data_IF_323546893534
#
_entry.id   IF_323546893534
#
_cell.length_a   1.000
_cell.length_b   1.000
_cell.length_c   1.000
_cell.angle_alpha   90.00
_cell.angle_beta   90.00
_cell.angle_gamma   90.00
#
_symmetry.space_group_name_H-M   'P 1'
#
loop_
_entity.id
_entity.type
_entity.pdbx_description
1 polymer ?
#
# COMPACT_ATOMS: atom_id res chain seq x y z
N UNK A 1 29.06 -9.87 -31.46
CA UNK A 1 29.32 -9.33 -29.94
C UNK A 1 28.71 -7.99 -30.44
N UNK A 2 27.88 -7.75 -30.13
CA UNK A 2 26.96 -6.71 -29.53
C UNK A 2 26.55 -6.70 -28.03
N UNK A 3 26.99 -6.03 -27.15
CA UNK A 3 26.93 -6.18 -26.13
C UNK A 3 25.79 -5.72 -25.53
N UNK A 4 24.67 -6.44 -24.41
CA UNK A 4 23.85 -6.05 -23.70
C UNK A 4 24.58 -5.25 -22.75
N UNK A 5 24.55 -3.91 -23.50
CA UNK A 5 24.35 -2.76 -22.41
C UNK A 5 22.85 -2.82 -21.75
N UNK A 6 22.63 -2.94 -20.25
CA UNK A 6 21.84 -2.37 -19.78
C UNK A 6 21.18 -1.29 -19.94
N UNK A 7 20.20 -1.10 -20.95
CA UNK A 7 19.78 -0.03 -21.01
C UNK A 7 18.77 0.63 -19.66
N UNK A 8 19.61 1.95 -19.47
CA UNK A 8 19.09 2.63 -18.25
C UNK A 8 18.30 3.99 -18.99
N UNK A 9 17.72 4.43 -17.97
CA UNK A 9 16.54 5.29 -18.49
C UNK A 9 17.28 6.85 -19.22
N UNK A 10 18.47 6.83 -18.52
CA UNK A 10 19.04 7.54 -18.94
C UNK A 10 20.00 7.77 -20.13
N UNK A 11 19.72 7.01 -21.15
CA UNK A 11 20.26 6.22 -22.41
C UNK A 11 19.31 6.75 -23.25
N UNK A 12 18.17 7.11 -22.96
CA UNK A 12 16.97 8.06 -23.82
C UNK A 12 17.44 9.38 -23.76
N UNK A 13 17.66 9.84 -22.83
CA UNK A 13 18.08 11.50 -22.92
C UNK A 13 19.79 11.74 -23.99
N UNK A 14 20.37 10.75 -23.16
CA UNK A 14 21.80 11.07 -24.27
C UNK A 14 21.87 10.76 -25.40
N UNK A 15 21.08 9.22 -25.56
CA UNK A 15 21.43 8.88 -27.06
C UNK A 15 20.44 9.04 -28.36
N UNK A 16 20.48 9.54 -29.33
CA UNK A 16 19.74 9.84 -30.07
C UNK A 16 19.33 8.40 -30.95
N UNK A 17 19.98 7.82 -31.10
CA UNK A 17 19.68 6.28 -31.86
C UNK A 17 18.89 5.31 -31.05
N UNK A 18 19.36 5.39 -29.68
CA UNK A 18 18.09 4.60 -28.75
C UNK A 18 16.74 5.19 -28.96
N UNK A 19 16.18 6.92 -28.98
CA UNK A 19 15.80 7.57 -29.12
C UNK A 19 14.59 6.89 -30.96
N UNK A 20 15.33 7.21 -31.52
CA UNK A 20 14.83 6.61 -32.90
C UNK A 20 14.59 5.11 -33.24
N UNK A 21 15.03 4.52 -32.16
CA UNK A 21 14.29 3.00 -31.93
C UNK A 21 12.78 2.89 -31.33
N UNK A 22 12.68 3.60 -30.75
CA UNK A 22 11.42 3.62 -29.79
C UNK A 22 10.43 4.50 -30.45
N UNK A 23 10.94 5.58 -31.53
CA UNK A 23 9.73 6.58 -31.48
C UNK A 23 8.18 5.98 -32.47
N UNK A 24 8.17 5.16 -32.97
CA UNK A 24 6.99 4.31 -33.02
C UNK A 24 6.25 3.86 -32.57
N UNK A 25 6.66 3.67 -30.61
CA UNK A 25 5.65 3.03 -29.60
C UNK A 25 5.07 3.95 -29.25
N UNK A 26 4.13 4.73 -30.27
CA UNK A 26 3.09 6.20 -29.37
C UNK A 26 2.30 5.53 -27.99
N UNK A 27 1.83 4.05 -28.47
CA UNK A 27 0.70 3.38 -28.01
C UNK A 27 1.53 3.56 -26.04
N UNK A 28 2.60 3.69 -25.50
CA UNK A 28 2.83 4.12 -24.42
C UNK A 28 2.50 5.44 -23.58
N UNK A 29 1.88 6.54 -24.75
CA UNK A 29 1.83 7.70 -23.96
C UNK A 29 0.12 7.59 -23.40
N UNK A 30 -0.63 6.44 -23.91
CA UNK A 30 -2.12 6.93 -23.67
C UNK A 30 -2.19 5.67 -22.73
N UNK A 31 -0.93 4.87 -22.18
CA UNK A 31 -0.83 3.87 -21.63
C UNK A 31 -0.92 4.83 -19.70
N UNK A 32 0.04 5.39 -19.76
CA UNK A 32 0.83 6.60 -18.58
C UNK A 32 -0.50 7.45 -18.20
N UNK A 33 -0.94 8.26 -19.54
CA UNK A 33 -1.78 9.21 -18.85
C UNK A 33 -2.47 9.65 -20.33
N UNK A 34 -3.87 10.12 -20.11
CA UNK A 34 -4.79 10.26 -21.27
C UNK A 34 -4.50 11.44 -21.97
N UNK A 35 -4.03 11.15 -23.27
CA UNK A 35 -3.39 12.10 -24.12
C UNK A 35 -5.02 13.09 -25.04
N UNK A 36 -4.71 14.02 -24.19
CA UNK A 36 -5.67 15.32 -25.04
C UNK A 36 -4.58 15.54 -26.06
N UNK A 37 -5.63 15.34 -27.06
CA UNK A 37 -5.48 15.22 -28.88
C UNK A 37 -6.72 16.66 -29.02
N UNK A 38 -6.01 17.68 -30.34
CA UNK A 38 -6.39 18.29 -30.92
C UNK A 38 -7.75 17.56 -31.90
N UNK A 39 -9.28 18.41 -32.31
CA UNK A 39 -10.15 17.77 -32.45
C UNK A 39 -9.76 16.76 -34.09
N UNK A 40 -8.60 17.09 -34.74
CA UNK A 40 -7.87 15.93 -35.74
C UNK A 40 -7.28 14.70 -35.16
N UNK A 41 -7.62 14.49 -33.80
CA UNK A 41 -6.98 13.59 -33.21
C UNK A 41 -5.64 13.03 -33.56
N UNK A 42 -4.91 13.83 -34.22
CA UNK A 42 -3.22 13.46 -34.24
C UNK A 42 -2.46 14.65 -33.68
N UNK A 43 -2.76 15.65 -33.73
CA UNK A 43 -1.87 16.61 -32.78
C UNK A 43 -2.13 17.07 -31.36
N UNK A 44 -1.49 18.16 -30.74
CA UNK A 44 -1.52 18.71 -29.44
C UNK A 44 -0.82 20.04 -29.60
N UNK A 45 -1.10 20.83 -28.82
CA UNK A 45 -0.33 22.01 -28.84
C UNK A 45 1.00 22.15 -27.78
N UNK A 46 1.82 22.84 -27.72
CA UNK A 46 3.04 23.06 -26.90
C UNK A 46 2.36 23.11 -25.79
N UNK A 47 1.38 23.87 -25.06
CA UNK A 47 0.55 24.31 -23.83
C UNK A 47 0.61 22.83 -23.21
N UNK A 48 -0.63 22.26 -24.46
CA UNK A 48 -0.90 20.86 -23.85
C UNK A 48 0.31 19.45 -23.16
N UNK A 49 0.84 19.90 -24.10
CA UNK A 49 2.10 18.84 -24.23
C UNK A 49 3.15 19.11 -22.81
N UNK A 50 2.95 20.58 -22.51
CA UNK A 50 3.89 20.96 -21.44
C UNK A 50 2.43 20.38 -19.94
N UNK A 51 1.45 20.71 -19.88
CA UNK A 51 0.37 20.29 -18.80
C UNK A 51 0.22 18.55 -19.11
N UNK A 52 0.60 17.71 -20.21
CA UNK A 52 0.80 16.23 -19.95
C UNK A 52 2.07 16.23 -19.28
N UNK A 53 2.81 16.49 -19.49
CA UNK A 53 4.29 16.55 -18.70
C UNK A 53 4.34 16.77 -17.31
N UNK A 54 3.67 17.68 -17.01
CA UNK A 54 3.87 18.45 -15.64
C UNK A 54 4.99 19.54 -15.41
N UNK A 55 5.51 20.32 -16.91
CA UNK A 55 6.23 20.88 -16.97
C UNK A 55 6.07 22.39 -17.35
N UNK A 56 6.91 23.59 -16.76
CA UNK A 56 6.91 24.79 -17.68
C UNK A 56 6.93 24.84 -19.19
N UNK A 57 5.61 25.57 -19.76
CA UNK A 57 5.56 25.84 -20.74
C UNK A 57 7.40 26.23 -21.61
N UNK A 58 7.94 26.79 -21.11
CA UNK A 58 9.06 27.46 -21.52
C UNK A 58 10.12 26.07 -21.56
N UNK A 59 9.91 25.20 -21.26
CA UNK A 59 11.18 23.87 -20.96
C UNK A 59 10.63 23.43 -21.77
N UNK A 60 9.31 22.95 -22.60
CA UNK A 60 9.20 22.43 -23.88
C UNK A 60 9.61 22.65 -24.91
N UNK A 61 9.47 24.51 -24.95
CA UNK A 61 9.81 25.28 -25.86
C UNK A 61 11.55 25.03 -26.61
N UNK A 62 12.43 24.98 -25.03
CA UNK A 62 13.93 24.40 -25.17
C UNK A 62 13.91 23.30 -25.37
N UNK A 63 13.24 22.72 -24.88
CA UNK A 63 13.35 21.12 -25.81
C UNK A 63 13.37 21.23 -27.51
N UNK A 64 12.20 21.38 -27.76
CA UNK A 64 11.72 21.68 -29.12
C UNK A 64 13.15 22.75 -30.56
N UNK A 65 13.47 23.29 -29.11
CA UNK A 65 14.54 24.16 -29.86
C UNK A 65 16.11 23.91 -30.06
N UNK A 66 16.32 22.59 -28.87
CA UNK A 66 17.75 22.16 -28.91
C UNK A 66 17.69 21.21 -29.40
N UNK A 67 16.55 20.34 -30.23
CA UNK A 67 16.55 19.47 -30.69
C UNK A 67 15.08 19.16 -32.19
N UNK A 68 15.51 20.26 -32.80
CA UNK A 68 14.71 20.47 -33.85
C UNK A 68 14.72 20.03 -35.00
N UNK A 69 16.04 19.29 -35.00
CA UNK A 69 16.25 18.66 -36.36
C UNK A 69 15.68 16.90 -35.98
N UNK A 70 15.41 16.82 -35.00
CA UNK A 70 14.89 15.72 -34.67
C UNK A 70 13.28 15.54 -34.73
N UNK A 71 12.70 16.70 -34.20
CA UNK A 71 11.60 17.16 -34.60
C UNK A 71 10.67 17.56 -35.37
N UNK A 72 11.96 17.99 -36.28
CA UNK A 72 11.73 18.53 -37.94
C UNK A 72 10.79 17.20 -38.50
N UNK A 73 12.21 15.90 -38.27
CA UNK A 73 11.81 14.58 -38.95
C UNK A 73 10.87 14.03 -38.24
N UNK A 74 10.38 14.21 -37.19
CA UNK A 74 9.23 13.89 -36.24
C UNK A 74 7.61 14.28 -36.82
N UNK A 75 7.57 15.30 -37.75
CA UNK A 75 6.82 15.94 -38.26
C UNK A 75 5.85 17.06 -37.61
N UNK A 76 6.31 17.61 -36.69
CA UNK A 76 6.52 18.96 -35.67
C UNK A 76 6.51 20.12 -36.40
N UNK A 77 5.46 20.97 -36.89
CA UNK A 77 5.23 21.84 -37.79
C UNK A 77 4.37 23.65 -37.18
N UNK A 78 4.72 24.21 -37.54
CA UNK A 78 4.40 25.36 -37.12
C UNK A 78 3.35 26.12 -38.54
N UNK A 79 2.09 26.33 -37.57
CA UNK A 79 0.68 26.87 -38.76
C UNK A 79 0.64 28.25 -38.37
N UNK A 80 0.51 29.13 -39.23
CA UNK A 80 -0.04 30.36 -38.54
C UNK A 80 -2.23 30.25 -39.33
N UNK A 81 -2.12 31.41 -39.37
CA UNK A 81 -4.10 31.88 -39.31
C UNK A 81 -4.11 31.75 -40.67
N UNK A 82 -3.39 31.97 -41.60
CA UNK A 82 -3.63 32.17 -43.60
C UNK A 82 -3.88 30.39 -43.99
N UNK A 83 -3.10 29.34 -42.71
CA UNK A 83 -3.00 28.01 -43.55
C UNK A 83 -4.45 27.49 -43.40
N UNK A 84 -4.61 26.17 -43.85
CA UNK A 84 -6.12 25.69 -44.45
C UNK A 84 -6.16 24.92 -42.79
N UNK A 85 -4.80 24.25 -42.47
CA UNK A 85 -4.78 23.40 -40.95
C UNK A 85 -5.22 24.10 -39.73
N UNK A 86 -5.36 25.40 -40.01
CA UNK A 86 -5.23 26.09 -38.46
C UNK A 86 -7.29 26.50 -38.62
N UNK A 87 -7.81 26.63 -39.67
CA UNK A 87 -8.96 26.32 -39.18
C UNK A 87 -9.87 24.93 -38.62
N UNK A 88 -9.26 24.06 -39.13
CA UNK A 88 -9.81 22.66 -38.69
C UNK A 88 -9.35 22.74 -36.77
N UNK A 89 -8.28 23.58 -36.30
CA UNK A 89 -7.59 23.48 -35.08
C UNK A 89 -8.43 24.76 -34.48
N UNK A 90 -8.83 25.30 -34.97
CA UNK A 90 -9.35 26.71 -34.28
C UNK A 90 -9.91 26.77 -33.07
N UNK A 91 -11.08 26.00 -33.10
CA UNK A 91 -12.45 25.81 -31.86
C UNK A 91 -11.36 25.56 -30.79
N UNK A 92 -10.20 24.61 -30.94
CA UNK A 92 -9.69 24.04 -29.51
C UNK A 92 -8.66 25.05 -29.21
N UNK A 93 -8.71 26.15 -30.00
CA UNK A 93 -7.34 27.04 -29.58
C UNK A 93 -8.09 28.15 -28.59
N UNK A 94 -7.14 29.15 -27.82
CA UNK A 94 -7.46 30.29 -27.25
C UNK A 94 -7.69 31.25 -28.13
N UNK A 95 -8.79 32.49 -27.71
CA UNK A 95 -8.99 33.57 -28.82
C UNK A 95 -7.35 34.45 -28.98
N UNK A 96 -7.14 34.59 -30.16
CA UNK A 96 -6.40 35.57 -30.31
C UNK A 96 -4.91 34.59 -30.83
N UNK A 97 -4.87 33.52 -30.32
CA UNK A 97 -3.38 32.78 -31.03
C UNK A 97 -3.06 32.96 -32.09
N UNK A 98 -2.76 33.49 -32.91
CA UNK A 98 -2.76 33.71 -34.38
C UNK A 98 -1.85 32.47 -35.32
N UNK A 99 -0.67 31.78 -34.20
CA UNK A 99 0.58 31.01 -35.09
C UNK A 99 0.56 29.88 -33.94
N UNK A 100 0.25 28.35 -34.26
CA UNK A 100 0.31 27.52 -33.02
C UNK A 100 1.34 26.30 -33.73
N UNK A 101 2.30 25.99 -32.73
CA UNK A 101 3.15 24.87 -32.93
C UNK A 101 1.99 23.80 -32.74
N UNK A 102 1.95 22.58 -33.74
CA UNK A 102 1.60 21.13 -33.71
C UNK A 102 2.24 20.44 -33.84
N UNK A 103 2.34 18.99 -32.31
CA UNK A 103 2.79 18.73 -32.03
C UNK A 103 2.53 17.01 -32.26
N UNK A 104 2.73 16.01 -33.57
CA UNK A 104 2.29 14.67 -33.50
C UNK A 104 2.68 14.11 -32.47
N UNK A 105 2.01 12.47 -32.20
CA UNK A 105 1.99 11.40 -31.02
C UNK A 105 3.75 11.18 -30.82
N UNK A 106 4.29 11.27 -31.93
CA UNK A 106 5.96 10.60 -32.27
C UNK A 106 6.37 11.82 -31.95
N UNK A 107 6.99 12.94 -31.52
CA UNK A 107 6.93 14.16 -31.05
C UNK A 107 6.83 14.33 -30.00
N UNK A 108 5.98 14.11 -29.39
CA UNK A 108 5.26 13.94 -28.07
C UNK A 108 5.64 13.13 -26.97
N UNK A 109 6.45 12.13 -28.38
CA UNK A 109 7.05 10.79 -26.97
C UNK A 109 8.32 11.15 -27.08
N UNK A 110 9.12 11.92 -28.26
CA UNK A 110 10.14 12.23 -27.59
C UNK A 110 10.65 13.36 -27.24
N UNK A 111 9.41 13.92 -26.59
CA UNK A 111 9.42 15.16 -25.53
C UNK A 111 9.99 14.66 -24.13
N UNK A 112 9.15 12.97 -24.02
CA UNK A 112 9.18 12.28 -22.69
C UNK A 112 10.04 11.47 -22.76
N UNK A 113 10.75 11.27 -23.96
CA UNK A 113 12.27 10.59 -23.89
C UNK A 113 13.55 11.62 -23.34
N UNK A 114 13.44 13.31 -23.88
CA UNK A 114 14.33 13.80 -23.64
C UNK A 114 14.28 14.37 -21.94
N UNK A 115 12.73 14.64 -21.43
CA UNK A 115 12.95 15.51 -20.49
C UNK A 115 13.14 14.83 -18.80
N UNK A 116 14.36 14.93 -18.53
CA UNK A 116 14.92 14.64 -17.51
C UNK A 116 14.39 14.66 -15.91
N UNK A 117 13.67 15.51 -16.02
CA UNK A 117 13.14 15.66 -14.42
C UNK A 117 11.33 15.53 -14.64
N UNK A 118 10.40 15.25 -15.66
CA UNK A 118 9.38 15.12 -15.55
C UNK A 118 8.92 13.93 -14.57
N UNK A 119 8.08 13.55 -13.86
CA UNK A 119 7.97 12.42 -13.37
C UNK A 119 6.61 11.74 -14.27
N UNK A 120 6.71 11.96 -15.10
CA UNK A 120 5.46 11.31 -16.43
C UNK A 120 6.21 11.42 -17.40
N UNK A 121 7.70 12.19 -17.89
CA UNK A 121 8.90 11.44 -18.82
C UNK A 121 9.19 10.33 -17.95
N UNK A 122 9.65 10.42 -17.10
CA UNK A 122 10.37 9.30 -15.80
C UNK A 122 9.48 7.72 -16.55
N UNK A 123 8.11 7.16 -15.89
CA UNK A 123 7.55 6.70 -16.14
C UNK A 123 7.34 6.45 -17.70
N UNK A 124 7.33 7.01 -18.60
CA UNK A 124 7.44 6.92 -19.82
C UNK A 124 8.54 5.62 -20.14
N UNK A 125 9.37 6.58 -19.92
CA UNK A 125 11.10 6.03 -20.41
C UNK A 125 11.21 3.98 -19.71
N UNK A 126 9.91 4.21 -18.40
CA UNK A 126 10.34 3.12 -17.45
C UNK A 126 9.73 1.97 -18.25
N UNK A 127 8.59 2.68 -18.51
CA UNK A 127 7.48 1.80 -19.76
C UNK A 127 8.38 1.21 -21.01
N UNK A 128 8.46 2.36 -21.65
CA UNK A 128 9.58 1.82 -22.55
C UNK A 128 10.24 0.48 -22.31
N UNK A 129 11.53 0.83 -21.41
CA UNK A 129 12.69 -0.28 -21.25
C UNK A 129 12.10 -1.39 -20.79
N UNK A 130 10.59 -1.40 -20.05
CA UNK A 130 9.98 -2.67 -19.39
C UNK A 130 9.59 -3.42 -21.03
N UNK A 131 8.52 -2.85 -21.87
CA UNK A 131 8.46 -3.41 -22.91
C UNK A 131 9.56 -4.09 -23.48
N UNK A 132 10.91 -3.38 -23.08
CA UNK A 132 11.75 -4.10 -24.29
C UNK A 132 11.82 -5.32 -23.53
N UNK A 133 12.82 -5.31 -22.10
CA UNK A 133 12.73 -6.34 -21.26
C UNK A 133 11.61 -7.41 -21.52
N UNK A 134 10.58 -7.08 -21.57
CA UNK A 134 9.29 -8.22 -21.85
C UNK A 134 9.43 -8.76 -23.54
N UNK A 135 9.81 -8.09 -24.23
CA UNK A 135 9.82 -8.34 -25.25
C UNK A 135 11.37 -9.24 -25.48
N UNK A 136 12.60 -8.98 -24.87
CA UNK A 136 13.48 -9.93 -24.82
C UNK A 136 13.43 -10.87 -23.99
N UNK A 137 12.65 -10.98 -23.15
CA UNK A 137 12.69 -12.23 -22.35
C UNK A 137 11.39 -13.08 -22.84
N UNK A 138 10.29 -12.61 -23.67
CA UNK A 138 9.50 -13.94 -24.35
C UNK A 138 9.85 -13.95 -25.40
N UNK A 139 10.95 -13.50 -26.16
CA UNK A 139 11.58 -14.85 -27.19
C UNK A 139 12.36 -15.75 -27.00
N UNK A 140 12.52 -15.55 -25.26
CA UNK A 140 13.17 -16.68 -24.96
C UNK A 140 12.44 -17.89 -24.26
N UNK A 141 10.77 -17.58 -23.93
CA UNK A 141 9.96 -18.29 -23.45
C UNK A 141 8.21 -18.56 -23.69
N UNK A 142 8.67 -18.07 -24.60
CA UNK A 142 7.42 -18.02 -25.74
C UNK A 142 6.48 -17.13 -25.12
N UNK A 143 5.85 -16.56 -26.05
CA UNK A 143 5.34 -15.36 -26.26
C UNK A 143 4.17 -15.08 -25.48
N UNK A 144 4.38 -14.20 -24.45
CA UNK A 144 2.48 -14.10 -23.43
C UNK A 144 2.28 -12.88 -23.56
N UNK A 145 1.16 -12.29 -24.53
CA UNK A 145 0.45 -11.19 -23.97
C UNK A 145 -0.13 -10.46 -23.09
N UNK A 146 -0.24 -9.02 -23.01
CA UNK A 146 -0.92 -8.38 -22.25
C UNK A 146 -2.39 -9.12 -21.64
N UNK A 147 -3.06 -9.33 -22.96
CA UNK A 147 -4.53 -10.19 -22.74
C UNK A 147 -4.68 -11.50 -22.07
N UNK A 148 -3.17 -12.42 -22.26
CA UNK A 148 -3.26 -13.31 -21.67
C UNK A 148 -3.12 -13.59 -20.30
N UNK A 149 -2.41 -12.41 -19.71
CA UNK A 149 -1.69 -12.33 -18.73
C UNK A 149 -3.11 -11.61 -17.63
N UNK A 150 -4.39 -11.10 -17.97
CA UNK A 150 -5.49 -10.59 -17.87
C UNK A 150 -6.36 -11.93 -17.89
N UNK A 151 -6.66 -12.78 -18.91
CA UNK A 151 -7.60 -13.61 -19.39
C UNK A 151 -7.06 -15.02 -18.00
N UNK A 152 -5.60 -14.83 -17.96
CA UNK A 152 -4.99 -16.04 -17.02
C UNK A 152 -5.75 -15.85 -15.31
N UNK A 153 -5.43 -14.67 -14.65
CA UNK A 153 -6.07 -14.08 -13.64
C UNK A 153 -7.47 -13.83 -13.35
N UNK A 154 -8.22 -13.87 -14.66
CA UNK A 154 -10.15 -14.58 -14.46
C UNK A 154 -10.35 -15.89 -14.01
N UNK A 155 -9.53 -16.47 -15.38
CA UNK A 155 -9.25 -18.11 -15.11
C UNK A 155 -8.98 -18.64 -13.63
N UNK A 156 -8.24 -18.37 -13.47
CA UNK A 156 -7.09 -18.64 -11.95
C UNK A 156 -8.11 -17.86 -10.39
N UNK A 157 -9.04 -16.91 -10.62
CA UNK A 157 -9.75 -16.58 -9.79
C UNK A 157 -11.44 -17.30 -10.10
N UNK A 158 -11.39 -17.47 -10.87
CA UNK A 158 -13.00 -18.26 -10.90
C UNK A 158 -12.53 -19.75 -10.25
N UNK A 159 -11.91 -20.39 -11.39
CA UNK A 159 -11.60 -22.19 -10.64
C UNK A 159 -11.43 -21.76 -8.86
N UNK A 160 -10.59 -20.78 -8.38
CA UNK A 160 -10.14 -20.65 -7.12
C UNK A 160 -11.43 -20.66 -6.47
N UNK A 161 -12.68 -19.77 -7.03
CA UNK A 161 -13.75 -19.56 -6.45
C UNK A 161 -14.71 -20.48 -6.44
N UNK A 162 -15.02 -21.26 -7.21
CA UNK A 162 -15.21 -22.65 -7.33
C UNK A 162 -14.69 -23.84 -6.45
N UNK A 163 -13.87 -23.49 -5.40
CA UNK A 163 -12.94 -24.53 -4.53
C UNK A 163 -11.92 -25.16 -5.39
N UNK A 164 -11.54 -25.25 -6.75
CA UNK A 164 -10.58 -26.01 -7.35
C UNK A 164 -9.14 -25.84 -6.83
N UNK A 165 -8.26 -26.54 -6.61
CA UNK A 165 -6.88 -26.23 -6.66
C UNK A 165 -6.35 -25.19 -7.46
N UNK A 166 -5.48 -24.45 -6.84
CA UNK A 166 -4.43 -23.33 -7.94
C UNK A 166 -3.81 -24.28 -9.03
N UNK A 167 -3.60 -25.63 -8.73
CA UNK A 167 -2.80 -26.27 -9.51
C UNK A 167 -4.20 -26.95 -10.96
N UNK A 168 -4.53 -27.11 -10.30
CA UNK A 168 -6.37 -27.07 -11.25
C UNK A 168 -6.80 -26.16 -12.24
N UNK A 169 -6.91 -25.13 -11.62
CA UNK A 169 -6.51 -23.55 -12.00
C UNK A 169 -5.42 -23.51 -13.51
N UNK A 170 -4.33 -23.59 -12.90
CA UNK A 170 -3.43 -23.46 -14.24
C UNK A 170 -3.41 -24.60 -15.29
N UNK A 171 -3.67 -25.63 -14.83
CA UNK A 171 -4.03 -26.82 -15.83
C UNK A 171 -5.17 -26.48 -16.81
N UNK A 172 -6.31 -25.90 -16.58
CA UNK A 172 -7.47 -25.15 -17.26
C UNK A 172 -6.69 -24.06 -18.02
N UNK A 173 -6.03 -23.19 -17.77
CA UNK A 173 -5.61 -21.78 -18.11
C UNK A 173 -4.38 -22.52 -19.34
N UNK A 174 -3.95 -24.03 -19.43
CA UNK A 174 -3.14 -24.48 -20.26
C UNK A 174 -3.63 -24.52 -21.25
N UNK A 175 -4.76 -25.26 -21.03
CA UNK A 175 -5.40 -25.62 -22.12
C UNK A 175 -6.24 -24.97 -23.05
N UNK A 176 -6.89 -23.51 -22.64
CA UNK A 176 -7.28 -22.38 -23.07
C UNK A 176 -6.02 -21.44 -23.57
N UNK A 177 -4.87 -21.89 -23.26
CA UNK A 177 -3.34 -20.96 -24.12
C UNK A 177 -2.99 -21.67 -25.02
N UNK A 178 -3.28 -23.19 -24.95
CA UNK A 178 -2.41 -24.11 -25.64
C UNK A 178 -1.49 -24.28 -25.75
N UNK A 179 -0.97 -23.96 -24.48
CA UNK A 179 0.52 -24.37 -23.81
C UNK A 179 1.07 -25.18 -22.55
N UNK A 180 2.50 -25.11 -22.50
CA UNK A 180 2.54 -26.43 -21.55
C UNK A 180 1.99 -26.13 -20.00
N UNK A 181 1.53 -26.67 -19.34
CA UNK A 181 0.97 -26.29 -17.83
C UNK A 181 1.98 -25.64 -17.03
N UNK A 182 3.36 -26.08 -17.33
CA UNK A 182 4.30 -25.66 -16.27
C UNK A 182 4.73 -24.46 -17.16
N UNK A 183 4.77 -24.22 -17.75
CA UNK A 183 5.04 -22.46 -18.68
C UNK A 183 4.58 -21.49 -17.78
N UNK A 184 2.72 -22.14 -17.70
CA UNK A 184 2.26 -20.96 -16.99
C UNK A 184 2.21 -21.18 -15.75
N UNK A 185 2.37 -21.82 -15.24
CA UNK A 185 2.93 -22.28 -13.67
C UNK A 185 4.04 -21.34 -13.31
N UNK A 186 5.35 -21.63 -14.29
CA UNK A 186 6.30 -20.73 -13.88
C UNK A 186 6.03 -19.17 -13.90
N UNK A 187 5.45 -18.71 -15.32
CA UNK A 187 4.83 -16.97 -15.77
C UNK A 187 3.86 -16.61 -14.38
N UNK A 188 2.96 -17.61 -14.31
CA UNK A 188 2.29 -17.04 -12.74
C UNK A 188 3.19 -16.95 -11.18
N UNK A 189 4.08 -17.96 -10.86
CA UNK A 189 4.69 -17.89 -10.04
C UNK A 189 5.69 -16.76 -10.06
N UNK A 190 6.41 -16.27 -11.47
CA UNK A 190 7.54 -15.42 -11.37
C UNK A 190 6.66 -13.79 -11.00
N UNK A 191 5.54 -13.99 -11.80
CA UNK A 191 4.41 -12.71 -11.58
C UNK A 191 3.96 -12.11 -9.86
N UNK A 192 3.52 -13.55 -9.59
CA UNK A 192 3.08 -13.27 -8.02
C UNK A 192 4.30 -13.13 -7.36
N UNK A 193 5.44 -13.65 -7.09
CA UNK A 193 7.08 -13.16 -6.31
C UNK A 193 7.11 -11.91 -6.37
N UNK A 194 7.09 -11.26 -7.51
CA UNK A 194 7.75 -9.82 -8.05
C UNK A 194 6.82 -8.91 -7.72
N UNK A 195 5.18 -8.77 -7.84
CA UNK A 195 4.53 -8.61 -7.70
C UNK A 195 2.92 -8.74 -6.90
N UNK A 196 3.51 -9.83 -6.04
CA UNK A 196 2.55 -10.14 -5.01
C UNK A 196 1.36 -11.27 -5.10
N UNK A 197 0.78 -10.38 -6.54
CA UNK A 197 -0.69 -11.22 -6.86
C UNK A 197 -0.45 -10.57 -8.47
N UNK A 198 -1.14 -11.51 -9.26
CA UNK A 198 -1.48 -11.31 -10.62
C UNK A 198 -2.36 -10.02 -10.78
N UNK A 199 -3.23 -9.92 -10.01
CA UNK A 199 -4.20 -8.73 -9.84
C UNK A 199 -3.67 -7.68 -9.77
N UNK A 200 -2.33 -7.60 -8.92
CA UNK A 200 -1.68 -6.23 -8.76
C UNK A 200 -0.33 -6.04 -9.69
N UNK A 201 -0.07 -7.20 -10.63
CA UNK A 201 0.50 -6.61 -11.58
C UNK A 201 -0.53 -6.32 -12.79
N UNK A 202 -1.31 -6.52 -13.19
CA UNK A 202 -2.56 -5.90 -14.00
C UNK A 202 -3.12 -4.47 -13.65
N UNK A 203 -2.89 -3.73 -12.16
CA UNK A 203 -3.13 -2.96 -11.87
C UNK A 203 -1.94 -1.81 -11.86
N UNK A 204 -0.94 -2.68 -11.26
CA UNK A 204 0.43 -1.57 -11.13
C UNK A 204 0.67 -1.59 -13.15
N UNK A 205 -0.03 -2.37 -14.15
CA UNK A 205 0.86 -2.08 -15.37
C UNK A 205 0.39 -1.41 -16.37
N UNK A 206 -1.49 -1.14 -15.85
CA UNK A 206 -2.40 -0.88 -16.56
C UNK A 206 -3.30 -1.94 -17.60
N UNK A 207 -2.91 -3.23 -17.73
CA UNK A 207 -3.65 -3.84 -18.51
C UNK A 207 -4.77 -3.96 -18.92
N UNK A 208 -5.38 -3.68 -17.84
CA UNK A 208 -6.99 -3.49 -18.34
C UNK A 208 -7.07 -2.82 -19.17
N UNK A 209 -7.40 -2.88 -20.90
CA UNK A 209 -8.02 -1.83 -22.09
C UNK A 209 -9.18 -2.43 -22.03
N UNK A 210 -9.89 -1.28 -22.58
CA UNK A 210 -11.00 -1.15 -23.32
C UNK A 210 -10.52 -1.81 -24.28
N UNK A 211 -11.63 -3.49 -24.57
CA UNK A 211 -11.49 -4.07 -25.19
C UNK A 211 -11.72 -3.48 -26.89
N UNK A 212 -10.87 -3.45 -27.54
CA UNK A 212 -10.77 -2.72 -28.99
C UNK A 212 -12.67 -3.32 -29.62
N UNK A 213 -13.44 -4.65 -28.99
CA UNK A 213 -14.74 -4.87 -29.43
C UNK A 213 -15.35 -4.04 -29.07
N UNK A 214 -15.37 -3.27 -27.71
CA UNK A 214 -16.09 -2.40 -26.98
C UNK A 214 -15.87 -0.45 -28.38
N UNK A 215 -14.51 -0.68 -28.69
CA UNK A 215 -14.67 0.55 -29.45
C UNK A 215 -14.95 0.62 -31.01
N UNK A 216 -15.38 -0.80 -31.13
CA UNK A 216 -15.76 -1.52 -32.75
C UNK A 216 -17.53 -1.50 -32.96
N UNK A 217 -17.54 -1.92 -31.42
CA UNK A 217 -19.41 -2.15 -31.40
C UNK A 217 -19.82 -0.25 -30.99
N UNK A 218 -19.38 0.86 -30.11
CA UNK A 218 -19.33 1.87 -29.64
C UNK A 218 -19.24 2.82 -31.44
N UNK A 219 -18.45 2.43 -31.90
CA UNK A 219 -18.32 2.89 -33.90
C UNK A 219 -19.44 2.84 -34.41
N UNK A 220 -20.11 1.56 -34.46
CA UNK A 220 -21.08 0.74 -35.13
C UNK A 220 -22.57 1.37 -34.62
N UNK A 221 -22.24 1.61 -33.00
CA UNK A 221 -23.91 2.28 -32.58
C UNK A 221 -23.72 3.66 -32.91
N UNK A 222 -23.17 4.45 -33.63
CA UNK A 222 -22.94 6.05 -33.23
C UNK A 222 -23.61 6.13 -35.25
N UNK A 223 -23.26 5.70 -35.71
CA UNK A 223 -23.51 5.22 -37.15
C UNK A 223 -24.54 4.98 -37.32
N UNK A 224 -25.58 3.87 -36.53
CA UNK A 224 -26.49 3.98 -37.02
C UNK A 224 -27.63 4.35 -36.29
N UNK A 225 -27.74 5.48 -35.05
CA UNK A 225 -28.28 6.36 -34.55
C UNK A 225 -28.63 7.79 -34.54
N UNK A 226 -28.66 7.88 -35.90
CA UNK A 226 -29.57 9.45 -36.41
C UNK A 226 -30.47 9.70 -35.61
N UNK A 227 -31.38 9.42 -34.21
CA UNK A 227 -32.72 9.90 -33.89
C UNK A 227 -32.23 10.27 -32.42
N UNK A 228 -32.27 11.37 -32.18
CA UNK A 228 -32.54 12.16 -30.53
C UNK A 228 -33.48 11.64 -30.01
N UNK A 229 -33.28 11.42 -29.09
CA UNK A 229 -34.72 11.65 -28.06
C UNK A 229 -34.94 10.29 -27.25
N UNK A 230 -34.33 9.07 -27.45
CA UNK A 230 -34.12 8.15 -26.52
C UNK A 230 -33.54 6.98 -25.88
N UNK A 231 -32.27 7.10 -26.39
CA UNK A 231 -31.10 6.88 -25.58
C UNK A 231 -30.03 7.69 -24.65
N UNK A 232 -30.13 9.05 -24.68
CA UNK A 232 -29.46 10.13 -23.93
C UNK A 232 -30.08 9.82 -22.52
N UNK A 233 -31.05 9.75 -22.66
CA UNK A 233 -31.62 9.44 -21.21
C UNK A 233 -31.32 8.59 -20.09
N UNK A 234 -31.25 7.09 -20.99
CA UNK A 234 -31.27 6.14 -20.41
C UNK A 234 -29.14 6.03 -19.90
N UNK A 235 -28.48 6.49 -21.10
CA UNK A 235 -26.94 6.48 -20.60
C UNK A 235 -27.10 7.94 -19.57
N UNK A 236 -27.59 8.81 -19.99
CA UNK A 236 -27.26 9.95 -19.12
C UNK A 236 -27.63 9.49 -17.38
N UNK A 237 -28.38 8.87 -17.10
CA UNK A 237 -29.20 8.55 -16.15
C UNK A 237 -28.14 6.90 -15.60
N UNK A 238 -27.53 6.54 -16.33
CA UNK A 238 -26.57 5.58 -15.37
C UNK A 238 -25.38 6.15 -15.45
N UNK A 239 -24.84 7.27 -15.98
CA UNK A 239 -23.54 8.07 -15.90
C UNK A 239 -24.07 8.72 -14.39
N UNK A 240 -25.39 9.26 -14.47
CA UNK A 240 -25.22 9.83 -13.08
C UNK A 240 -25.56 9.28 -11.97
N UNK A 241 -26.32 8.05 -11.69
CA UNK A 241 -26.39 6.77 -10.76
C UNK A 241 -24.85 6.21 -10.47
N UNK A 242 -23.58 6.43 -11.62
CA UNK A 242 -22.20 5.80 -11.48
C UNK A 242 -21.86 6.87 -11.09
N UNK A 243 -21.61 8.16 -11.40
CA UNK A 243 -21.33 9.22 -10.42
C UNK A 243 -21.95 9.47 -9.17
N UNK A 244 -23.14 9.03 -8.53
CA UNK A 244 -23.61 8.96 -7.64
C UNK A 244 -23.24 7.73 -6.47
N UNK A 245 -22.61 6.82 -7.22
CA UNK A 245 -21.65 5.63 -6.73
C UNK A 245 -20.39 5.59 -6.46
N UNK A 246 -19.77 6.70 -7.02
CA UNK A 246 -18.61 7.09 -7.01
C UNK A 246 -18.07 8.02 -5.61
N UNK A 247 -19.33 8.91 -5.62
CA UNK A 247 -19.21 9.73 -4.72
C UNK A 247 -19.84 8.56 -3.25
N UNK A 248 -20.67 7.92 -3.11
CA UNK A 248 -20.72 7.34 -2.17
C UNK A 248 -19.34 6.26 -1.66
N UNK A 249 -18.99 6.20 -2.68
CA UNK A 249 -17.41 5.34 -2.16
C UNK A 249 -16.23 5.95 -1.90
N UNK A 250 -16.38 7.78 -2.40
CA UNK A 250 -15.57 8.30 -1.76
C UNK A 250 -15.80 8.65 -0.19
N UNK A 251 -17.16 9.02 -0.10
CA UNK A 251 -17.39 9.30 1.26
C UNK A 251 -17.58 7.85 2.05
N UNK A 252 -17.36 7.15 1.89
CA UNK A 252 -16.61 5.30 2.47
C UNK A 252 -15.41 5.57 2.97
N UNK A 253 -14.72 5.79 2.18
CA UNK A 253 -13.04 5.88 2.10
C UNK A 253 -12.98 6.96 3.46
N UNK A 254 -13.50 8.31 2.96
CA UNK A 254 -13.64 9.06 3.91
C UNK A 254 -14.01 8.74 5.53
N UNK A 255 -14.94 8.03 5.48
CA UNK A 255 -15.38 7.28 6.62
C UNK A 255 -14.41 6.53 7.43
N UNK A 256 -13.79 5.42 6.18
CA UNK A 256 -13.14 4.51 6.93
C UNK A 256 -11.27 4.95 7.25
N UNK A 257 -10.89 6.26 7.20
CA UNK A 257 -9.99 6.87 7.06
C UNK A 257 -10.01 7.54 8.73
N UNK A 258 -11.36 8.57 8.63
CA UNK A 258 -11.51 8.91 10.24
C UNK A 258 -11.70 7.33 11.34
N UNK A 259 -12.45 6.59 10.96
CA UNK A 259 -12.52 5.39 12.11
C UNK A 259 -11.02 4.68 11.93
N UNK A 260 -10.03 4.64 11.45
CA UNK A 260 -8.34 4.19 11.13
C UNK A 260 -8.24 5.40 12.17
N UNK A 261 -8.06 6.05 12.16
CA UNK A 261 -7.60 7.16 12.90
C UNK A 261 -7.99 7.00 14.25
N UNK A 262 -9.08 7.04 14.43
CA UNK A 262 -10.32 6.82 15.84
C UNK A 262 -9.05 5.75 16.85
N UNK A 263 -9.44 4.82 15.77
CA UNK A 263 -8.90 3.57 16.36
C UNK A 263 -7.54 3.23 16.50
N UNK A 264 -6.62 4.09 16.30
CA UNK A 264 -5.09 4.49 16.28
C UNK A 264 -5.19 5.14 17.50
N UNK A 265 -5.45 6.18 18.25
CA UNK A 265 -6.32 7.01 19.32
C UNK A 265 -6.30 5.98 20.59
N UNK A 266 -7.36 5.52 20.30
CA UNK A 266 -7.83 4.54 20.82
C UNK A 266 -6.85 3.80 21.49
N UNK A 267 -6.20 2.80 20.99
CA UNK A 267 -4.90 2.07 20.74
C UNK A 267 -3.86 2.69 21.67
N UNK A 268 -3.44 3.97 21.78
CA UNK A 268 -2.49 5.11 22.11
C UNK A 268 -3.10 5.41 23.44
N UNK A 269 -4.52 5.44 23.61
CA UNK A 269 -5.19 5.91 25.42
C UNK A 269 -4.80 4.59 25.90
N UNK A 270 -5.03 3.27 25.47
CA UNK A 270 -5.51 1.51 25.96
C UNK A 270 -3.12 1.52 26.62
N UNK A 271 -2.71 2.20 25.50
CA UNK A 271 -1.10 1.77 25.65
C UNK A 271 -0.56 2.74 27.06
N UNK A 272 -1.52 4.05 27.02
CA UNK A 272 -1.31 4.97 28.56
C UNK A 272 -1.75 4.26 29.76
N UNK A 273 -2.74 3.78 29.45
CA UNK A 273 -3.28 3.18 30.82
C UNK A 273 -2.75 1.40 31.16
N UNK A 274 -2.24 1.45 30.18
CA UNK A 274 -1.65 -0.36 30.44
C UNK A 274 -0.52 0.29 31.66
N UNK A 275 0.28 1.38 31.21
CA UNK A 275 1.74 1.84 31.75
C UNK A 275 1.12 2.54 33.11
N UNK A 276 0.01 3.49 33.11
CA UNK A 276 -0.53 3.56 35.03
C UNK A 276 -0.96 2.42 35.30
N UNK A 277 -1.42 1.34 34.82
CA UNK A 277 -1.83 0.48 35.78
C UNK A 277 -0.55 0.07 36.23
N UNK A 278 0.72 -0.22 35.39
CA UNK A 278 2.08 -1.26 35.97
C UNK A 278 2.34 -0.13 36.90
N UNK A 279 2.65 0.97 36.93
CA UNK A 279 3.27 1.97 37.97
C UNK A 279 2.39 1.72 39.09
N UNK A 280 0.89 1.31 38.69
CA UNK A 280 0.33 1.39 40.47
C UNK A 280 0.79 0.18 41.08
N UNK A 281 0.63 -1.15 39.98
CA UNK A 281 1.40 -2.37 40.52
C UNK A 281 2.51 -2.30 41.41
N UNK A 282 3.56 -1.88 40.97
CA UNK A 282 4.60 -1.45 41.58
C UNK A 282 4.32 -0.57 43.07
N UNK A 283 3.68 0.12 43.16
CA UNK A 283 3.15 0.87 43.86
C UNK A 283 2.30 0.19 45.20
N UNK A 284 1.80 -0.34 44.83
CA UNK A 284 1.04 -1.54 45.81
C UNK A 284 1.84 -2.63 46.37
N UNK A 285 2.84 -3.00 45.24
CA UNK A 285 4.10 -4.00 45.62
C UNK A 285 4.85 -3.26 46.99
N UNK A 286 5.26 -1.89 46.61
CA UNK A 286 5.79 -1.13 47.70
C UNK A 286 5.55 -0.82 49.17
N UNK A 287 4.26 -0.86 48.96
CA UNK A 287 2.99 -0.80 50.35
C UNK A 287 2.96 -1.74 51.19
N UNK A 288 2.77 -3.54 50.22
CA UNK A 288 3.04 -4.72 50.97
C UNK A 288 4.13 -4.20 51.56
N UNK A 289 5.08 -4.57 50.95
CA UNK A 289 6.45 -4.42 51.92
C UNK A 289 6.22 -3.84 53.42
N UNK A 290 6.21 -2.49 53.13
CA UNK A 290 5.71 -1.43 54.71
C UNK A 290 5.24 -2.03 55.50
N UNK A 291 3.94 -2.88 54.52
CA UNK A 291 2.80 -3.17 56.02
C UNK A 291 3.30 -4.82 56.35
N UNK A 292 3.97 -5.22 55.28
CA UNK A 292 4.73 -6.83 56.26
C UNK A 292 6.00 -6.36 57.25
N UNK A 293 6.96 -5.12 57.05
CA UNK A 293 7.76 -4.66 58.31
C UNK A 293 6.90 -4.12 59.34
N UNK A 294 5.45 -2.91 59.64
CA UNK A 294 5.18 -2.72 60.40
C UNK A 294 4.16 -3.69 61.37
N UNK A 295 3.80 -4.90 60.52
CA UNK A 295 3.44 -6.25 61.04
C UNK A 295 4.41 -6.83 62.07
N UNK A 296 5.72 -7.00 61.79
CA UNK A 296 6.70 -7.67 61.95
C UNK A 296 6.98 -6.60 63.75
N UNK A 297 7.12 -5.32 63.21
CA UNK A 297 7.11 -4.78 64.46
C UNK A 297 5.96 -4.44 65.53
N UNK A 298 4.34 -4.66 65.43
CA UNK A 298 3.59 -4.73 66.20
C UNK A 298 3.92 -6.41 66.67
N UNK A 299 4.12 -7.05 65.91
CA UNK A 299 4.58 -8.69 67.06
C UNK A 299 5.32 -8.72 68.16
N UNK A 300 6.28 -7.84 67.79
CA UNK A 300 7.51 -7.49 68.56
C UNK A 300 6.88 -6.81 69.81
N UNK A 301 6.63 -5.56 69.49
CA UNK A 301 5.51 -4.94 70.30
C UNK A 301 4.79 -5.78 71.66
N UNK A 302 3.90 -6.41 71.24
CA UNK A 302 2.85 -7.15 71.45
C UNK A 302 3.79 -7.97 72.29
N UNK A 303 4.90 -8.49 72.31
CA UNK A 303 5.62 -9.59 73.05
C UNK A 303 6.50 -8.51 74.19
N UNK A 304 7.15 -7.54 73.90
CA UNK A 304 7.67 -7.03 75.03
C UNK A 304 6.39 -5.98 75.84
N UNK A 305 4.72 -5.97 75.27
CA UNK A 305 4.06 -5.63 75.94
C UNK A 305 3.77 -6.96 77.42
N UNK A 306 3.30 -8.16 76.92
CA UNK A 306 3.25 -9.10 77.13
C UNK A 306 4.61 -9.34 78.33
N UNK A 307 5.88 -9.02 78.02
CA UNK A 307 6.79 -9.22 79.26
C UNK A 307 6.30 -8.29 80.14
N UNK A 308 6.07 -7.16 80.05
CA UNK A 308 6.43 -6.12 80.78
C UNK A 308 5.34 -6.30 81.75
N UNK A 309 4.02 -6.44 80.71
CA UNK A 309 2.69 -7.14 82.03
C UNK A 309 2.67 -8.29 83.12
N UNK A 310 3.59 -9.49 82.11
CA UNK A 310 4.18 -10.26 83.08
C UNK A 310 4.93 -9.61 84.60
N UNK A 311 6.31 -8.64 84.25
CA UNK A 311 7.06 -8.06 85.58
C UNK A 311 5.96 -7.50 86.01
N UNK A 312 4.92 -6.41 85.60
CA UNK A 312 4.46 -5.72 86.35
C UNK A 312 3.77 -6.37 87.75
N UNK A 313 2.41 -7.54 86.98
CA UNK A 313 1.54 -8.85 87.74
C UNK A 313 2.53 -9.94 89.00
N UNK A 314 4.05 -9.81 88.49
CA UNK A 314 4.80 -10.69 89.31
C UNK A 314 5.20 -9.17 90.21
N UNK A 315 5.54 -7.90 90.16
CA UNK A 315 5.77 -6.89 91.04
C UNK A 315 4.78 -6.92 92.07
N UNK A 316 3.62 -7.12 91.51
CA UNK A 316 2.26 -6.33 92.54
C UNK A 316 2.00 -7.55 93.32
N UNK A 317 2.30 -8.98 92.82
CA UNK A 317 2.82 -10.19 94.19
C UNK A 317 3.57 -9.95 94.89
N UNK A 318 4.82 -8.91 94.45
CA UNK A 318 6.29 -8.96 95.26
C UNK A 318 5.95 -7.79 96.16
N UNK A 319 5.20 -6.85 96.25
CA UNK A 319 3.93 -5.85 97.19
C UNK A 319 3.26 -6.41 98.13
N UNK A 320 2.68 -7.48 97.66
CA UNK A 320 1.30 -8.33 98.50
C UNK A 320 2.15 -9.22 99.30
N UNK A 321 3.26 -9.51 99.08
CA UNK A 321 3.95 -10.74 99.82
C UNK A 321 4.65 -10.38 101.07
N UNK A 322 4.90 -9.15 101.60
CA UNK A 322 5.20 -9.01 102.95
C UNK A 322 4.61 -9.42 103.99
N UNK A 323 3.73 -10.84 104.17
CA UNK A 323 3.98 -11.03 105.37
C UNK A 323 3.12 -12.76 105.09
N UNK A 324 4.07 -13.54 105.29
CA UNK A 324 3.68 -14.78 105.86
C UNK A 324 3.39 -16.15 104.54
N UNK A 325 3.82 -17.21 104.64
CA UNK A 325 4.66 -18.10 105.34
C UNK A 325 4.19 -19.71 104.90
N UNK A 326 5.71 -20.15 104.42
CA UNK A 326 5.54 -21.70 104.35
C UNK A 326 4.92 -22.92 103.65
N UNK A 327 5.27 -22.65 102.92
CA UNK A 327 5.20 -24.54 102.27
C UNK A 327 5.97 -25.09 101.26
N UNK A 328 6.67 -26.08 101.52
CA UNK A 328 7.57 -26.27 100.97
C UNK A 328 6.48 -27.27 99.44
N UNK A 329 6.34 -27.59 98.15
CA UNK A 329 5.78 -28.73 97.80
C UNK A 329 6.69 -28.90 96.32
N UNK A 330 7.91 -30.19 96.46
CA UNK A 330 8.27 -30.92 95.25
C UNK A 330 7.01 -31.59 94.43
N UNK A 331 6.96 -30.87 93.19
CA UNK A 331 6.83 -31.73 92.06
C UNK A 331 6.98 -31.90 90.93
N UNK A 332 8.43 -32.72 90.49
CA UNK A 332 8.36 -33.51 89.17
C UNK A 332 8.47 -32.98 88.03
N UNK A 333 9.33 -32.67 87.02
CA UNK A 333 9.96 -31.88 85.66
C UNK A 333 9.54 -33.02 85.08
N UNK A 334 8.35 -33.27 84.06
CA UNK A 334 8.29 -33.88 82.72
C UNK A 334 9.07 -33.41 81.59
N UNK A 335 10.20 -33.77 81.29
CA UNK A 335 11.14 -33.70 79.54
C UNK A 335 10.25 -34.75 78.58
N UNK A 336 9.92 -33.66 77.40
CA UNK A 336 9.46 -34.19 76.16
C UNK A 336 10.07 -34.38 75.38
N UNK A 337 10.27 -34.72 74.46
CA UNK A 337 10.93 -35.24 72.96
C UNK A 337 10.32 -35.35 71.66
N UNK A 338 10.54 -34.97 70.29
CA UNK A 338 10.19 -34.63 69.53
C UNK A 338 10.06 -36.04 68.05
N UNK A 339 9.43 -36.82 67.64
CA UNK A 339 9.47 -37.07 66.38
C UNK A 339 8.13 -37.29 65.47
N UNK A 340 8.69 -37.17 64.29
CA UNK A 340 7.75 -37.12 63.28
C UNK A 340 6.23 -37.07 63.19
N UNK A 341 5.94 -38.13 64.65
CA UNK A 341 4.57 -38.49 64.31
C UNK A 341 4.11 -37.33 66.01
N UNK A 342 4.63 -36.87 66.73
CA UNK A 342 3.80 -36.72 67.62
C UNK A 342 4.58 -36.36 68.99
N UNK A 343 4.51 -35.70 70.32
CA UNK A 343 5.12 -35.80 71.58
C UNK A 343 4.77 -36.98 72.06
N UNK A 344 5.68 -38.15 73.23
CA UNK A 344 5.39 -38.47 73.60
C UNK A 344 6.68 -38.50 75.22
N UNK A 345 5.71 -39.23 76.41
CA UNK A 345 6.53 -38.70 77.21
C UNK A 345 7.42 -39.63 77.58
N UNK A 346 8.70 -39.36 77.91
CA UNK A 346 10.12 -40.23 78.35
C UNK A 346 9.56 -40.37 79.98
N UNK A 347 9.48 -41.36 80.52
CA UNK A 347 9.20 -42.25 81.76
C UNK A 347 9.97 -42.48 82.14
N UNK A 348 11.16 -41.73 83.94
CA UNK A 348 11.58 -41.97 84.31
C UNK A 348 10.76 -42.49 85.85
#
# INVERSE_FOLDING_TARGET
>A
MGALLKLNADNFVEDKNVRDQYINKTEVLQKVKLLSLLPDNQHMTVKAVAEYYEVEYQTIINVLNRHKSEFEKDGVKTINNKDEGYFKVKEALSAGQFIVKLVPRKAILRVGMLLRDSKIAIKIRDYLLRIEETSTEDHKRGVWTDNDIVTLNEIVNNEISKGNSKWGAIRIAAKTFNKNPQAVYQKFQYISKRHGSLENYININNLVYFDKKSEELLQAEIQENNHPDILGNNLNAEMSRFLESLNNTKELESKINQLKLETRDMKHKLEIKDLELEAKTTEVAKKDKIISKLKKDKLALEVSIKAIRKIVLNGVKASNNEETGITEAKTVGHTYTRDKGGMIELKN
#
